data_IF_323135375775
#
_entry.id   IF_323135375775
#
_cell.length_a   1.000
_cell.length_b   1.000
_cell.length_c   1.000
_cell.angle_alpha   90.00
_cell.angle_beta   90.00
_cell.angle_gamma   90.00
#
_symmetry.space_group_name_H-M   'P 1'
#
loop_
_entity.id
_entity.type
_entity.pdbx_description
1 polymer ?
#
# COMPACT_ATOMS: atom_id res chain seq x y z
N UNK A 1 -18.02 -6.55 -22.02
CA UNK A 1 -16.33 -6.08 -21.33
C UNK A 1 -16.68 -4.90 -20.43
N UNK A 2 -16.58 -4.77 -19.29
CA UNK A 2 -16.57 -4.41 -18.12
C UNK A 2 -15.47 -3.55 -18.25
N UNK A 3 -15.45 -1.88 -17.26
CA UNK A 3 -14.29 -1.62 -17.06
C UNK A 3 -12.90 -2.48 -15.77
N UNK A 4 -13.61 -3.33 -15.26
CA UNK A 4 -13.11 -4.44 -14.37
C UNK A 4 -12.47 -4.83 -14.91
N UNK A 5 -12.42 -5.77 -16.08
CA UNK A 5 -12.43 -6.24 -17.27
C UNK A 5 -11.11 -5.75 -17.91
N UNK A 6 -10.92 -4.53 -18.18
CA UNK A 6 -9.95 -3.95 -18.43
C UNK A 6 -8.81 -3.59 -18.08
N UNK A 7 -9.49 -3.07 -16.66
CA UNK A 7 -8.06 -3.51 -15.08
C UNK A 7 -7.28 -4.90 -15.38
N UNK A 8 -8.41 -5.98 -15.52
CA UNK A 8 -7.44 -7.14 -15.40
C UNK A 8 -6.80 -8.08 -16.94
N UNK A 9 -7.09 -6.86 -18.12
CA UNK A 9 -6.38 -7.06 -18.90
C UNK A 9 -5.03 -6.40 -18.79
N UNK A 10 -4.93 -4.90 -18.34
CA UNK A 10 -3.64 -4.35 -18.28
C UNK A 10 -2.89 -4.79 -16.98
N UNK A 11 -3.15 -5.67 -16.23
CA UNK A 11 -2.57 -6.35 -14.84
C UNK A 11 -2.20 -7.42 -15.72
N UNK A 12 -2.73 -8.23 -16.69
CA UNK A 12 -2.31 -9.21 -17.47
C UNK A 12 -1.02 -9.08 -18.22
N UNK A 13 -0.83 -7.77 -19.44
CA UNK A 13 -0.14 -7.45 -19.81
C UNK A 13 1.12 -6.95 -19.46
N UNK A 14 1.44 -6.46 -18.26
CA UNK A 14 2.33 -6.03 -17.18
C UNK A 14 2.80 -7.33 -17.23
N UNK A 15 1.91 -8.15 -16.38
CA UNK A 15 2.82 -9.34 -15.49
C UNK A 15 2.92 -10.51 -17.27
N UNK A 16 2.68 -10.56 -17.90
CA UNK A 16 2.90 -11.71 -18.91
C UNK A 16 3.73 -11.12 -20.25
N UNK A 17 3.60 -10.05 -20.73
CA UNK A 17 4.32 -9.15 -21.70
C UNK A 17 5.75 -8.33 -21.18
N UNK A 18 5.44 -8.11 -19.66
CA UNK A 18 6.95 -6.92 -19.21
C UNK A 18 7.09 -7.81 -17.93
N UNK A 19 6.85 -8.90 -17.60
CA UNK A 19 7.57 -9.89 -16.94
C UNK A 19 7.47 -9.18 -15.56
N UNK A 20 6.75 -7.90 -15.53
CA UNK A 20 6.42 -7.20 -13.77
C UNK A 20 5.31 -7.73 -13.48
N UNK A 21 5.86 -8.44 -12.17
CA UNK A 21 4.88 -9.15 -11.52
C UNK A 21 4.16 -8.26 -10.28
N UNK A 22 3.84 -7.13 -11.32
CA UNK A 22 3.08 -5.94 -10.22
C UNK A 22 1.31 -6.41 -9.64
N UNK A 23 1.01 -5.75 -9.21
CA UNK A 23 -0.58 -5.81 -8.57
C UNK A 23 -1.60 -5.34 -9.86
N UNK A 24 -3.00 -5.11 -8.87
CA UNK A 24 -3.87 -4.55 -9.89
C UNK A 24 -4.49 -3.02 -10.09
N UNK A 25 -3.45 -2.35 -8.93
CA UNK A 25 -3.75 -1.23 -8.35
C UNK A 25 -3.89 0.05 -9.33
N UNK A 26 -2.71 0.35 -9.83
CA UNK A 26 -2.94 1.39 -11.49
C UNK A 26 -4.22 1.27 -12.04
N UNK A 27 -4.02 0.13 -12.57
CA UNK A 27 -4.84 -0.80 -13.73
C UNK A 27 -6.51 -0.26 -13.27
N UNK A 28 -6.42 -0.96 -12.02
CA UNK A 28 -7.70 -0.48 -11.24
C UNK A 28 -8.35 0.71 -11.32
N UNK A 29 -7.50 1.75 -10.82
CA UNK A 29 -7.37 3.27 -10.71
C UNK A 29 -7.70 4.23 -11.56
N UNK A 30 -7.32 3.86 -12.53
CA UNK A 30 -7.33 4.34 -14.09
C UNK A 30 -8.92 3.88 -14.78
N UNK A 31 -9.41 2.31 -14.09
CA UNK A 31 -10.01 1.87 -15.00
C UNK A 31 -11.44 2.14 -14.30
N UNK A 32 -11.52 2.24 -12.91
CA UNK A 32 -12.17 2.53 -12.27
C UNK A 32 -12.56 4.07 -11.21
N UNK A 33 -11.57 4.93 -11.81
CA UNK A 33 -11.50 6.27 -11.01
C UNK A 33 -13.31 6.95 -11.14
N UNK A 34 -13.22 7.96 -10.19
CA UNK A 34 -14.09 8.80 -9.87
C UNK A 34 -14.59 9.60 -9.24
N UNK A 35 -15.08 10.85 -9.96
CA UNK A 35 -14.16 12.53 -9.87
C UNK A 35 -14.92 12.15 -8.03
N UNK A 36 -13.61 12.78 -7.53
CA UNK A 36 -13.93 13.04 -5.51
C UNK A 36 -14.19 11.97 -4.73
N UNK A 37 -13.40 10.91 -5.24
CA UNK A 37 -13.71 9.78 -4.13
C UNK A 37 -12.30 9.20 -4.82
N UNK A 38 -11.84 8.17 -3.57
CA UNK A 38 -11.01 7.32 -3.60
C UNK A 38 -11.58 6.17 -3.55
N UNK A 39 -11.02 4.85 -4.02
CA UNK A 39 -11.52 3.63 -4.31
C UNK A 39 -10.74 2.79 -3.16
N UNK A 40 -11.46 1.81 -2.26
CA UNK A 40 -11.30 1.11 -1.56
C UNK A 40 -11.57 -0.20 -2.13
N UNK A 41 -10.01 -1.09 -2.48
CA UNK A 41 -10.02 -2.22 -3.16
C UNK A 41 -9.81 -3.67 -2.62
N UNK A 42 -10.47 -4.41 -2.67
CA UNK A 42 -10.35 -5.57 -1.78
C UNK A 42 -9.44 -6.16 -2.99
N UNK A 43 -8.04 -6.12 -2.90
CA UNK A 43 -7.25 -6.69 -3.80
C UNK A 43 -7.50 -8.77 -3.88
N UNK A 44 -8.31 -9.11 -2.90
CA UNK A 44 -8.14 -10.75 -2.98
C UNK A 44 -9.73 -11.35 -4.06
N UNK A 45 -10.71 -10.00 -3.80
CA UNK A 45 -11.73 -10.33 -4.38
C UNK A 45 -12.86 -10.03 -5.30
N UNK A 46 -11.67 -8.67 -5.67
CA UNK A 46 -11.67 -7.32 -6.77
C UNK A 46 -13.61 -7.00 -6.15
N UNK A 47 -13.50 -6.54 -4.99
CA UNK A 47 -14.62 -5.85 -4.28
C UNK A 47 -14.15 -4.33 -4.07
N UNK A 48 -14.67 -3.34 -4.52
CA UNK A 48 -14.48 -2.40 -4.18
C UNK A 48 -15.77 -1.40 -3.79
N UNK A 49 -15.33 -0.12 -3.29
CA UNK A 49 -16.19 0.91 -2.54
C UNK A 49 -15.64 2.26 -2.93
N UNK A 50 -16.25 3.33 -2.90
CA UNK A 50 -15.57 4.38 -3.12
C UNK A 50 -16.03 5.41 -1.55
N UNK A 51 -15.11 5.60 -1.34
CA UNK A 51 -14.85 6.93 -0.34
C UNK A 51 -15.10 8.23 -0.60
N UNK A 52 -15.75 9.16 -0.48
CA UNK A 52 -15.41 10.23 -0.64
C UNK A 52 -14.45 11.55 -0.09
N UNK A 53 -14.07 11.91 -1.07
CA UNK A 53 -12.68 13.35 -1.08
C UNK A 53 -13.10 14.16 -0.79
N UNK A 54 -13.47 15.18 0.42
CA UNK A 54 -14.00 16.54 0.87
C UNK A 54 -12.97 17.19 1.36
N UNK A 55 -12.25 17.96 0.46
CA UNK A 55 -10.54 18.85 0.65
C UNK A 55 -11.40 20.13 0.39
N UNK A 56 -12.01 20.53 1.21
CA UNK A 56 -12.86 21.96 1.67
C UNK A 56 -11.36 22.88 1.55
N UNK A 57 -10.30 23.04 2.32
CA UNK A 57 -9.02 23.73 2.79
C UNK A 57 -7.84 22.88 2.62
N UNK A 58 -7.85 21.59 1.94
CA UNK A 58 -7.03 20.85 1.90
C UNK A 58 -6.35 20.76 -0.01
N UNK A 59 -5.35 20.31 -0.60
CA UNK A 59 -5.10 19.97 -1.79
C UNK A 59 -4.07 18.93 -1.48
N UNK A 60 -4.17 17.78 -2.47
CA UNK A 60 -3.37 17.27 -3.12
C UNK A 60 -1.72 17.26 -3.78
N UNK A 61 -0.58 16.92 -3.08
CA UNK A 61 -0.17 17.80 -3.91
C UNK A 61 1.02 16.64 -4.22
N UNK A 62 1.08 16.42 -5.17
CA UNK A 62 2.07 15.25 -6.57
C UNK A 62 3.48 15.93 -6.04
N UNK A 63 4.42 15.25 -5.94
CA UNK A 63 5.86 15.68 -5.68
C UNK A 63 6.10 14.13 -6.63
N UNK A 64 7.49 14.59 -7.55
CA UNK A 64 7.97 13.65 -8.43
C UNK A 64 9.30 14.10 -8.25
N UNK A 65 10.49 12.58 -7.18
CA UNK A 65 11.83 12.62 -7.12
C UNK A 65 12.13 12.70 -7.96
N UNK A 66 12.14 12.86 -9.38
CA UNK A 66 12.84 12.44 -10.71
C UNK A 66 13.74 11.49 -10.97
N UNK A 67 13.94 10.71 -9.96
CA UNK A 67 15.16 9.58 -9.66
C UNK A 67 14.38 8.17 -11.02
N UNK A 68 15.15 8.21 -11.94
CA UNK A 68 14.96 7.19 -12.75
C UNK A 68 15.35 5.79 -12.29
N UNK A 69 13.97 4.89 -12.41
CA UNK A 69 14.21 3.95 -11.81
C UNK A 69 13.80 2.90 -13.37
N UNK A 70 14.69 1.28 -13.13
CA UNK A 70 14.24 0.24 -14.10
C UNK A 70 13.18 -0.67 -13.47
N UNK A 71 12.26 -1.15 -14.02
CA UNK A 71 10.99 -1.76 -13.37
C UNK A 71 11.87 -2.99 -12.87
N UNK A 72 12.91 -3.51 -13.84
CA UNK A 72 13.68 -4.69 -13.59
C UNK A 72 14.71 -4.59 -12.17
N UNK A 73 14.88 -3.07 -11.84
CA UNK A 73 16.26 -2.81 -10.86
C UNK A 73 14.60 -2.88 -9.52
N UNK A 74 13.44 -2.71 -9.41
CA UNK A 74 12.89 -2.62 -8.20
C UNK A 74 12.88 -4.09 -7.39
N UNK A 75 12.91 -3.55 -6.06
CA UNK A 75 12.55 -4.68 -4.86
C UNK A 75 11.55 -5.31 -4.76
N UNK A 76 10.72 -4.88 -5.78
CA UNK A 76 9.66 -5.31 -5.74
C UNK A 76 9.15 -7.21 -6.07
N UNK A 77 9.52 -7.73 -6.56
CA UNK A 77 9.59 -9.12 -6.52
C UNK A 77 10.73 -10.04 -5.48
N UNK A 78 11.30 -9.23 -4.76
CA UNK A 78 12.36 -9.24 -3.34
C UNK A 78 10.94 -9.22 -2.23
N UNK A 79 10.36 -8.17 -1.84
CA UNK A 79 9.59 -8.00 -1.19
C UNK A 79 8.21 -9.05 -1.16
N UNK A 80 7.72 -9.26 -2.55
CA UNK A 80 6.80 -10.00 -2.59
C UNK A 80 7.59 -11.69 -2.23
N UNK A 81 8.36 -12.27 -2.82
CA UNK A 81 9.02 -13.57 -2.03
C UNK A 81 9.39 -13.52 -0.76
N UNK A 82 9.41 -12.42 0.13
CA UNK A 82 9.60 -12.27 1.18
C UNK A 82 8.21 -12.48 1.89
N UNK A 83 7.40 -11.75 1.82
CA UNK A 83 5.74 -11.65 2.46
C UNK A 83 5.51 -12.76 1.46
N UNK A 84 5.53 -13.55 0.66
CA UNK A 84 5.03 -14.83 0.82
C UNK A 84 5.43 -15.97 1.57
N UNK A 85 6.68 -16.30 1.52
CA UNK A 85 7.53 -16.98 2.32
C UNK A 85 6.74 -16.86 3.74
N UNK A 86 6.70 -15.48 4.68
CA UNK A 86 6.37 -15.00 5.55
C UNK A 86 4.77 -15.64 6.14
N UNK A 87 4.19 -15.70 4.57
CA UNK A 87 2.99 -16.02 4.59
C UNK A 87 2.75 -17.74 4.64
N UNK A 88 3.24 -18.42 4.04
CA UNK A 88 3.93 -19.95 4.47
C UNK A 88 4.26 -20.03 5.41
N UNK A 89 4.76 -19.98 6.06
CA UNK A 89 5.11 -20.12 7.85
C UNK A 89 4.44 -19.58 8.62
N UNK A 90 3.59 -18.48 8.72
CA UNK A 90 2.07 -18.53 9.57
C UNK A 90 1.06 -19.27 9.19
N UNK A 91 0.54 -19.78 7.80
CA UNK A 91 -0.03 -20.90 7.43
C UNK A 91 0.53 -22.31 8.19
N UNK A 92 1.39 -22.55 8.92
CA UNK A 92 1.31 -23.84 10.29
C UNK A 92 0.84 -23.74 11.36
N UNK A 93 0.75 -22.01 11.61
CA UNK A 93 0.04 -22.10 13.05
C UNK A 93 -1.14 -21.50 12.79
N UNK A 94 -2.09 -21.19 12.21
CA UNK A 94 -2.89 -20.02 11.61
C UNK A 94 -3.86 -20.20 10.21
N UNK A 95 -5.00 -20.18 10.11
CA UNK A 95 -5.63 -20.64 9.46
C UNK A 95 -5.98 -19.77 8.44
N UNK A 96 -4.96 -18.48 7.04
CA UNK A 96 -5.17 -18.04 6.55
C UNK A 96 -4.86 -17.96 4.85
N UNK A 97 -5.39 -17.50 3.94
CA UNK A 97 -4.72 -17.37 2.75
C UNK A 97 -3.76 -16.32 2.49
N UNK A 98 -4.27 -15.07 3.58
CA UNK A 98 -3.40 -13.73 2.69
C UNK A 98 -2.79 -12.99 4.21
N UNK A 99 -2.05 -12.33 4.26
CA UNK A 99 -1.41 -12.02 5.14
C UNK A 99 -2.37 -10.55 5.81
N UNK A 100 -3.40 -10.22 4.58
CA UNK A 100 -4.70 -9.21 4.88
C UNK A 100 -5.72 -9.58 6.08
N UNK A 101 -5.37 -10.99 6.10
CA UNK A 101 -6.78 -11.68 7.10
C UNK A 101 -6.61 -11.56 8.07
N UNK A 102 -5.11 -10.79 8.87
CA UNK A 102 -4.54 -11.02 9.59
C UNK A 102 -5.03 -9.14 10.67
N UNK A 103 -5.18 -9.36 12.07
CA UNK A 103 -5.73 -8.47 12.78
C UNK A 103 -4.26 -7.97 13.15
N UNK A 104 -3.40 -6.60 13.68
CA UNK A 104 -2.60 -6.35 14.26
C UNK A 104 -2.26 -7.27 15.46
N UNK A 105 -3.39 -7.24 16.31
CA UNK A 105 -2.90 -8.23 17.41
C UNK A 105 -2.61 -9.65 17.05
N UNK A 106 -3.73 -10.94 15.89
CA UNK A 106 -3.78 -11.69 15.47
C UNK A 106 -2.37 -12.11 14.82
N UNK A 107 -1.85 -11.10 14.28
CA UNK A 107 0.02 -11.04 13.79
C UNK A 107 0.99 -10.65 14.75
N UNK A 108 0.90 -10.06 15.77
CA UNK A 108 1.50 -9.97 16.97
C UNK A 108 1.63 -11.22 17.89
N UNK A 109 0.46 -12.01 17.96
CA UNK A 109 0.65 -12.94 18.64
C UNK A 109 1.12 -14.51 17.94
N UNK A 110 1.73 -14.27 16.01
CA UNK A 110 1.78 -15.60 15.49
C UNK A 110 2.73 -15.40 15.08
N UNK A 111 3.84 -13.74 14.84
CA UNK A 111 4.92 -13.49 14.31
C UNK A 111 5.80 -14.34 14.68
N UNK A 112 5.99 -14.95 15.90
CA UNK A 112 7.60 -15.79 16.24
C UNK A 112 7.39 -17.13 15.10
N UNK A 113 5.98 -17.86 14.53
CA UNK A 113 6.25 -18.65 13.85
C UNK A 113 7.36 -18.15 12.03
N UNK A 114 7.40 -17.03 12.07
CA UNK A 114 8.12 -16.75 10.93
C UNK A 114 9.76 -16.40 11.82
N UNK A 115 10.70 -17.18 10.92
CA UNK A 115 11.99 -17.43 11.31
C UNK A 115 13.02 -16.38 10.98
N UNK A 116 13.14 -15.69 10.16
CA UNK A 116 13.30 -14.28 9.55
C UNK A 116 13.03 -13.41 10.01
N UNK A 117 13.92 -12.47 10.88
CA UNK A 117 13.50 -11.66 11.67
C UNK A 117 13.23 -10.07 10.09
N UNK A 118 13.75 -9.94 9.28
CA UNK A 118 13.33 -9.24 8.07
C UNK A 118 12.28 -9.68 7.56
N UNK A 119 11.56 -11.08 7.35
CA UNK A 119 10.48 -11.68 6.70
C UNK A 119 9.54 -11.23 7.84
N UNK A 120 9.59 -10.97 9.36
CA UNK A 120 9.02 -10.42 9.96
C UNK A 120 8.55 -8.83 9.68
N UNK A 121 9.37 -8.15 9.67
CA UNK A 121 9.07 -6.75 8.94
C UNK A 121 8.34 -6.76 7.91
N UNK A 122 8.55 -7.63 6.79
CA UNK A 122 7.76 -7.54 5.69
C UNK A 122 6.24 -7.87 5.86
N UNK A 123 6.09 -8.74 6.82
CA UNK A 123 4.80 -9.65 6.97
C UNK A 123 3.84 -7.94 7.53
N UNK A 124 4.69 -7.84 8.89
CA UNK A 124 3.97 -6.80 9.88
C UNK A 124 3.77 -5.48 8.57
N UNK A 125 4.85 -4.87 7.54
CA UNK A 125 3.87 -4.00 6.80
C UNK A 125 2.45 -4.56 6.34
N UNK A 126 2.63 -5.91 5.70
CA UNK A 126 1.59 -5.99 4.80
C UNK A 126 -0.13 -6.09 5.85
N UNK A 127 0.08 -6.50 6.98
CA UNK A 127 -0.91 -6.72 7.70
C UNK A 127 -1.29 -5.18 8.43
N UNK A 128 -0.27 -4.63 8.94
CA UNK A 128 -0.78 -3.39 9.22
C UNK A 128 -0.92 -2.27 7.95
N UNK A 129 -0.26 -2.13 7.20
CA UNK A 129 -1.01 -1.35 6.07
C UNK A 129 -2.27 -1.92 6.09
N UNK A 130 -2.78 -2.92 5.61
CA UNK A 130 -4.07 -3.38 5.54
C UNK A 130 -4.98 -3.14 6.31
N UNK A 131 -4.61 -3.01 7.54
CA UNK A 131 -5.88 -2.38 8.59
C UNK A 131 -5.35 -0.99 8.85
N UNK A 132 -4.06 -0.06 8.04
CA UNK A 132 -4.54 1.47 8.16
C UNK A 132 -5.47 1.65 7.38
N UNK A 133 -4.97 0.79 5.71
CA UNK A 133 -6.13 1.60 4.79
C UNK A 133 -7.49 1.09 5.35
N UNK A 134 -7.91 0.49 6.08
CA UNK A 134 -9.64 0.43 6.61
C UNK A 134 -9.58 1.44 7.41
N UNK A 135 -8.82 2.20 7.98
CA UNK A 135 -8.92 2.94 8.63
C UNK A 135 -9.27 4.46 8.18
N UNK A 136 -7.95 4.28 7.33
CA UNK A 136 -8.39 5.06 6.20
C UNK A 136 -9.58 5.44 5.67
N UNK A 137 -10.37 5.17 5.06
CA UNK A 137 -11.31 4.72 4.21
C UNK A 137 -12.71 5.35 5.18
N UNK A 138 -12.43 5.14 6.39
CA UNK A 138 -13.62 5.32 7.70
C UNK A 138 -13.07 7.13 8.19
N UNK A 139 -11.59 7.13 7.97
CA UNK A 139 -11.61 8.42 8.07
C UNK A 139 -11.76 9.71 7.41
N UNK A 140 -12.11 9.06 5.66
CA UNK A 140 -13.00 10.01 4.51
C UNK A 140 -14.02 9.77 4.69
N UNK A 141 -14.90 8.74 5.03
CA UNK A 141 -15.85 8.83 5.39
C UNK A 141 -16.89 9.65 6.35
N UNK A 142 -15.71 10.18 7.08
CA UNK A 142 -16.34 10.84 8.32
C UNK A 142 -15.78 11.72 8.02
N UNK A 143 -14.79 12.54 6.95
CA UNK A 143 -14.28 13.96 7.15
C UNK A 143 -12.82 14.34 8.13
N UNK A 144 -12.38 13.13 8.64
CA UNK A 144 -11.75 13.57 9.49
C UNK A 144 -10.05 13.28 8.82
N UNK A 145 -9.71 14.48 7.52
CA UNK A 145 -9.02 14.72 7.02
C UNK A 145 -7.65 14.43 7.74
N UNK A 146 -7.52 15.11 9.57
CA UNK A 146 -6.37 14.94 9.83
C UNK A 146 -6.14 13.42 10.36
N UNK A 147 -6.94 12.60 10.57
CA UNK A 147 -6.37 11.14 11.10
C UNK A 147 -6.10 10.24 9.73
N UNK A 148 -6.59 10.72 8.47
CA UNK A 148 -5.90 10.48 7.48
C UNK A 148 -4.65 10.75 6.41
N UNK A 149 -4.74 12.07 7.33
CA UNK A 149 -2.97 12.11 7.19
C UNK A 149 -1.47 11.45 7.84
N UNK A 150 -2.51 11.62 9.39
CA UNK A 150 -1.71 10.59 10.39
C UNK A 150 -1.34 9.41 9.96
N UNK A 151 -2.09 8.62 9.49
CA UNK A 151 -2.37 7.29 8.69
C UNK A 151 -1.46 7.26 7.53
N UNK A 152 -1.59 8.61 6.51
CA UNK A 152 -0.68 8.40 5.50
C UNK A 152 0.74 8.63 6.02
N UNK A 153 1.22 9.46 7.15
CA UNK A 153 2.57 8.90 7.71
C UNK A 153 2.93 8.04 8.46
N UNK A 154 1.96 7.04 8.89
CA UNK A 154 2.21 6.08 9.68
C UNK A 154 3.07 5.03 8.47
N UNK A 155 2.06 5.48 7.31
CA UNK A 155 2.39 4.18 5.68
C UNK A 155 3.84 4.78 5.74
N UNK A 156 4.18 5.71 5.32
CA UNK A 156 5.30 6.25 4.92
C UNK A 156 6.59 5.37 5.97
N UNK A 157 6.31 5.42 6.91
CA UNK A 157 7.02 5.22 8.29
C UNK A 157 7.26 3.59 8.09
N UNK A 158 6.56 2.76 7.80
CA UNK A 158 6.10 1.45 7.66
C UNK A 158 6.98 0.64 5.80
N UNK A 159 6.72 1.85 5.38
CA UNK A 159 7.24 1.30 4.43
C UNK A 159 9.21 1.60 4.03
N UNK A 160 9.22 2.62 5.14
CA UNK A 160 10.81 2.60 4.81
C UNK A 160 11.35 2.13 6.17
N UNK A 161 10.85 1.81 7.05
CA UNK A 161 11.66 0.94 8.35
C UNK A 161 11.05 -0.72 8.37
N UNK A 162 9.76 -1.21 8.16
CA UNK A 162 9.79 -2.28 7.84
C UNK A 162 9.94 -2.83 6.04
N UNK A 163 9.29 -1.87 5.44
CA UNK A 163 9.15 -2.51 3.61
C UNK A 163 10.78 -2.43 3.08
N UNK A 164 11.55 -1.32 3.67
CA UNK A 164 12.61 -0.70 2.90
C UNK A 164 12.42 -0.23 1.30
N UNK A 165 11.78 0.21 0.72
CA UNK A 165 11.19 0.58 -0.41
C UNK A 165 11.34 1.95 -0.46
N UNK A 166 11.33 2.89 -0.12
CA UNK A 166 11.39 4.41 0.11
C UNK A 166 12.87 4.85 -0.75
N UNK A 167 14.25 4.84 -0.24
CA UNK A 167 15.35 5.36 -0.64
C UNK A 167 15.13 6.44 -0.29
N UNK A 168 16.79 7.16 -0.17
CA UNK A 168 16.64 8.70 0.75
C UNK A 168 16.20 9.86 -0.55
N UNK A 169 15.57 9.77 -1.45
CA UNK A 169 15.26 10.49 -2.02
C UNK A 169 13.55 10.56 -1.64
N UNK A 170 12.53 9.84 -1.76
CA UNK A 170 11.49 10.16 -1.08
C UNK A 170 11.37 10.13 0.13
N UNK A 171 12.17 9.47 1.03
CA UNK A 171 12.44 10.00 2.94
C UNK A 171 12.98 11.19 2.55
N UNK A 172 13.53 12.29 1.86
CA UNK A 172 13.99 13.15 2.18
C UNK A 172 12.64 14.47 1.73
N UNK A 173 12.03 13.82 0.61
CA UNK A 173 10.82 14.80 0.43
C UNK A 173 9.80 14.93 1.18
N UNK A 174 9.33 13.61 1.91
CA UNK A 174 8.38 13.19 2.85
C UNK A 174 9.04 14.19 4.30
N UNK A 175 10.37 13.69 4.75
CA UNK A 175 10.44 14.78 5.89
C UNK A 175 10.95 16.17 5.47
N UNK A 176 11.09 16.24 4.57
CA UNK A 176 11.02 18.21 3.95
C UNK A 176 9.35 18.79 4.23
N UNK A 177 8.47 17.86 3.56
CA UNK A 177 7.26 18.28 3.51
C UNK A 177 6.55 18.20 5.16
N UNK A 178 7.33 17.68 5.89
CA UNK A 178 6.45 17.32 7.21
C UNK A 178 6.85 18.75 7.90
N UNK A 179 7.72 19.38 7.61
CA UNK A 179 8.49 20.81 7.97
C UNK A 179 7.56 22.34 7.46
N UNK A 180 7.16 21.72 6.80
CA UNK A 180 5.77 22.50 6.37
C UNK A 180 4.58 23.14 6.82
N UNK A 181 4.45 24.20 8.06
CA UNK A 181 2.88 24.19 8.09
C UNK A 181 1.86 24.29 7.25
N UNK A 182 0.96 23.23 7.42
CA UNK A 182 -0.41 23.42 7.37
C UNK A 182 -0.50 21.92 6.63
N UNK A 183 0.88 21.46 6.22
CA UNK A 183 0.86 19.90 5.75
C UNK A 183 0.22 18.40 6.38
N UNK A 184 -0.63 18.04 6.34
CA UNK A 184 -1.49 17.47 7.20
C UNK A 184 -0.95 15.85 7.01
N UNK A 185 -0.39 15.25 5.82
CA UNK A 185 -0.08 14.12 5.93
C UNK A 185 1.63 14.30 4.38
N UNK A 186 2.38 13.15 4.75
CA UNK A 186 3.06 12.81 3.05
C UNK A 186 3.53 11.78 3.58
N UNK A 187 3.30 10.75 2.35
CA UNK A 187 4.34 9.11 2.04
C UNK A 187 4.55 9.51 0.63
N UNK A 188 5.26 8.43 0.13
CA UNK A 188 5.42 7.64 -1.06
C UNK A 188 4.66 6.98 -1.84
N UNK A 189 4.21 7.07 -2.47
CA UNK A 189 3.14 6.13 -3.38
C UNK A 189 3.87 5.47 -4.40
N UNK A 190 3.03 4.36 -4.95
CA UNK A 190 3.46 3.44 -6.09
C UNK A 190 4.58 2.27 -5.42
N UNK A 191 5.80 2.26 -6.23
CA UNK A 191 6.56 0.76 -6.03
C UNK A 191 7.37 1.15 -5.28
N UNK A 192 7.62 2.53 -4.90
CA UNK A 192 8.84 3.00 -4.50
C UNK A 192 10.10 3.38 -5.29
#
# INVERSE_FOLDING_TARGET
MTNQDLALIGQFSENKFNGVNCGIMDQFAIAMGKAGHAIFLDTATLKYEYAPIKLENAKIVISCSNKKRGLGDSKYNERRSECETALAELQKVVKIDSLGELTEEQFEQYKDAIKDPVRVKRAKHAVYENQRTIKAVEALKNNDVALFGELMNASHVSLRDDYEVTGIELDTLVEEAWKVDGVIGSRMTGAG
#
